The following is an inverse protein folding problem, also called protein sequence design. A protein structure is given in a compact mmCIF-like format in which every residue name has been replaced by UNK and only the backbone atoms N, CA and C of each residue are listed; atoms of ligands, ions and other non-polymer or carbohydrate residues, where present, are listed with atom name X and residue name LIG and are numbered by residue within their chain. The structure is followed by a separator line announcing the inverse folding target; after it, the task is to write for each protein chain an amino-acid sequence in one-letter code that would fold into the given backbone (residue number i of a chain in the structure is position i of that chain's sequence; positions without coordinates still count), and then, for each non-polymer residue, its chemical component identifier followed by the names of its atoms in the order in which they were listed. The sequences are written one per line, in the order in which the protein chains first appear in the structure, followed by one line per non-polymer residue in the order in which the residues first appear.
data_IF_427326948403
#
_entry.id   IF_427326948403
#
_cell.length_a   1.000
_cell.length_b   1.000
_cell.length_c   1.000
_cell.angle_alpha   90.00
_cell.angle_beta   90.00
_cell.angle_gamma   90.00
#
_symmetry.space_group_name_H-M   'P 1'
#
loop_
_entity.id
_entity.type
_entity.pdbx_description
1 polymer ?
#
# COMPACT_ATOMS: atom_id res chain seq x y z
N UNK A 1 -3.88 31.16 4.73
CA UNK A 1 -2.15 31.93 4.40
C UNK A 1 -1.96 30.98 3.60
N UNK A 2 -0.60 31.65 3.59
CA UNK A 2 0.52 31.35 2.38
C UNK A 2 1.14 29.77 2.64
N UNK A 3 1.59 29.62 3.87
CA UNK A 3 1.65 28.45 4.32
C UNK A 3 0.97 27.19 4.28
N UNK A 4 -0.76 27.20 5.04
CA UNK A 4 -1.41 26.30 4.76
C UNK A 4 -2.00 25.84 3.09
N UNK A 5 -2.59 27.07 2.45
CA UNK A 5 -2.19 27.00 1.19
C UNK A 5 -1.49 26.35 0.27
N UNK A 6 0.03 26.41 0.80
CA UNK A 6 0.72 25.83 0.20
C UNK A 6 0.58 24.05 0.49
N UNK A 7 0.59 23.90 1.58
CA UNK A 7 0.60 22.52 2.12
C UNK A 7 -0.46 21.86 1.90
N UNK A 8 -1.77 22.35 1.95
CA UNK A 8 -2.77 21.77 0.98
C UNK A 8 -2.87 21.31 -0.52
N UNK A 9 -2.25 22.52 -1.30
CA UNK A 9 -1.85 22.02 -2.50
C UNK A 9 -0.81 20.42 -2.34
N UNK A 10 0.11 20.54 -1.51
CA UNK A 10 1.17 19.26 -1.75
C UNK A 10 -0.06 18.62 -1.31
N UNK A 11 -0.56 18.50 -0.11
CA UNK A 11 -1.71 17.31 -0.08
C UNK A 11 -2.53 17.07 -1.12
N UNK A 12 -3.35 17.89 -1.74
CA UNK A 12 -4.54 17.51 -3.14
C UNK A 12 -3.73 16.94 -4.12
N UNK A 13 -2.76 17.22 -4.42
CA UNK A 13 -1.97 16.74 -5.90
C UNK A 13 -1.43 15.87 -5.82
N UNK A 14 -1.93 14.88 -4.29
CA UNK A 14 -1.02 13.18 -3.92
C UNK A 14 0.38 13.69 -3.80
N UNK A 15 1.44 14.49 -3.81
CA UNK A 15 2.52 14.48 -3.41
C UNK A 15 2.86 14.63 -1.61
N UNK A 16 2.44 13.03 -1.46
CA UNK A 16 2.08 12.36 -0.21
C UNK A 16 3.78 12.50 0.03
N UNK A 17 4.68 11.96 -0.75
CA UNK A 17 5.66 11.67 -0.19
C UNK A 17 7.11 13.01 0.19
N UNK A 18 6.50 14.04 0.26
CA UNK A 18 6.89 15.72 0.70
C UNK A 18 6.21 15.61 1.84
N UNK A 19 5.94 14.63 2.85
CA UNK A 19 5.37 14.63 4.30
C UNK A 19 6.49 15.61 5.23
N UNK A 20 7.42 15.50 4.99
CA UNK A 20 8.67 16.97 5.66
C UNK A 20 8.28 18.31 5.29
N UNK A 21 8.18 18.00 4.23
CA UNK A 21 7.72 19.85 3.57
C UNK A 21 6.50 20.26 4.26
N UNK A 22 5.18 19.26 4.07
CA UNK A 22 3.74 19.76 4.62
C UNK A 22 4.37 19.78 5.59
N UNK A 23 4.98 19.09 6.49
CA UNK A 23 5.09 19.07 7.91
C UNK A 23 5.74 20.60 8.88
N UNK A 24 6.81 21.01 7.73
CA UNK A 24 7.15 22.13 7.95
C UNK A 24 6.43 22.96 7.42
N UNK A 25 5.59 23.18 6.37
CA UNK A 25 4.57 24.16 6.60
C UNK A 25 3.21 24.19 7.48
N UNK A 26 3.09 23.24 8.05
CA UNK A 26 1.62 23.05 9.06
C UNK A 26 2.39 23.88 10.42
N UNK A 27 3.78 23.26 10.99
CA UNK A 27 4.82 24.33 12.29
C UNK A 27 4.30 24.92 12.42
N UNK A 28 4.92 25.67 10.71
CA UNK A 28 5.04 27.62 10.64
C UNK A 28 3.57 28.05 10.69
N UNK A 29 2.85 27.48 9.95
CA UNK A 29 1.20 27.95 10.66
C UNK A 29 0.76 27.73 11.91
N UNK A 30 1.21 26.69 12.57
CA UNK A 30 0.70 26.15 13.96
C UNK A 30 1.48 27.32 14.77
N UNK A 31 2.55 27.75 14.53
CA UNK A 31 2.76 28.96 15.42
C UNK A 31 2.36 30.57 15.52
N UNK A 32 1.02 30.22 14.57
CA UNK A 32 0.53 31.61 14.19
C UNK A 32 -1.12 31.35 15.30
N UNK A 33 -1.54 30.06 14.46
CA UNK A 33 -2.88 29.51 15.13
C UNK A 33 -2.54 28.26 15.98
N UNK A 34 -2.33 28.20 16.75
CA UNK A 34 -1.85 26.93 17.93
C UNK A 34 -2.71 25.62 18.09
N UNK A 35 -3.91 26.56 18.01
CA UNK A 35 -5.33 25.68 17.93
C UNK A 35 -6.18 25.10 17.16
N UNK A 36 -5.61 25.00 15.75
CA UNK A 36 -6.24 24.85 14.32
C UNK A 36 -6.42 23.66 14.47
N UNK A 37 -7.27 22.65 14.92
CA UNK A 37 -7.20 21.87 14.27
C UNK A 37 -7.12 20.59 13.10
N UNK A 38 -7.93 21.46 12.42
CA UNK A 38 -7.64 20.60 11.01
C UNK A 38 -5.89 20.67 10.53
N UNK A 39 -5.40 21.57 11.56
CA UNK A 39 -4.26 21.75 10.61
C UNK A 39 -3.67 20.50 11.52
N UNK A 40 -3.69 20.58 12.70
CA UNK A 40 -2.92 19.69 13.92
C UNK A 40 -3.51 18.05 13.42
N UNK A 41 -4.79 17.89 12.62
CA UNK A 41 -5.25 16.65 12.08
C UNK A 41 -4.23 16.57 10.80
N UNK A 42 -4.03 17.61 9.87
CA UNK A 42 -2.72 17.33 8.88
C UNK A 42 -1.82 16.94 9.10
N UNK A 43 -1.16 17.53 10.43
CA UNK A 43 0.23 16.92 10.52
C UNK A 43 -0.21 16.03 11.48
N UNK A 44 -1.04 15.31 12.08
CA UNK A 44 -0.85 14.10 12.58
C UNK A 44 -0.81 13.04 11.67
N UNK A 45 -1.42 13.21 10.60
CA UNK A 45 -1.57 12.24 9.55
C UNK A 45 -0.39 12.38 9.05
N UNK A 46 0.40 13.25 8.77
CA UNK A 46 1.78 13.40 7.92
C UNK A 46 2.85 12.62 8.86
N UNK A 47 2.95 12.53 10.43
CA UNK A 47 3.31 11.56 11.31
C UNK A 47 3.29 10.83 11.62
N UNK A 48 1.62 10.13 10.82
CA UNK A 48 1.47 8.78 11.08
C UNK A 48 1.93 7.99 9.56
N UNK A 49 2.12 8.64 8.48
CA UNK A 49 2.77 8.32 7.59
C UNK A 49 4.65 7.82 8.16
N UNK A 50 4.69 8.60 8.43
CA UNK A 50 6.19 8.39 9.03
C UNK A 50 6.40 7.58 9.75
N UNK A 51 5.66 7.03 10.44
CA UNK A 51 5.68 5.85 11.68
C UNK A 51 6.35 6.54 13.36
N UNK A 52 6.03 8.19 13.16
CA UNK A 52 6.43 8.82 14.19
C UNK A 52 5.01 8.78 15.14
N UNK A 53 4.64 7.96 15.88
CA UNK A 53 3.47 7.58 16.25
C UNK A 53 3.72 8.34 17.31
N UNK A 54 4.89 8.58 18.20
CA UNK A 54 5.01 9.15 19.81
C UNK A 54 4.31 10.84 19.48
N UNK A 55 5.07 11.44 18.09
CA UNK A 55 4.68 12.77 17.57
C UNK A 55 2.91 12.82 17.64
N UNK A 56 2.13 11.70 17.23
CA UNK A 56 0.92 11.69 16.89
C UNK A 56 0.20 11.38 18.09
N UNK A 57 0.62 11.34 19.11
CA UNK A 57 0.27 11.13 20.41
C UNK A 57 0.38 11.81 20.99
N UNK A 58 1.58 13.18 21.06
CA UNK A 58 1.20 13.95 22.03
C UNK A 58 0.71 15.10 21.36
N UNK A 59 0.59 15.44 19.79
CA UNK A 59 -0.44 16.48 19.29
C UNK A 59 -1.77 16.14 19.76
N UNK A 60 -1.61 14.76 19.65
CA UNK A 60 -3.75 14.47 19.35
C UNK A 60 -4.02 14.11 20.79
N UNK A 61 -3.21 14.39 21.77
CA UNK A 61 -4.19 14.51 23.47
C UNK A 61 -4.34 15.60 23.26
N UNK A 62 -3.22 16.63 23.14
CA UNK A 62 -3.39 17.85 23.47
C UNK A 62 -4.55 18.18 22.62
N UNK A 63 -4.99 17.60 21.43
CA UNK A 63 -5.47 18.22 20.35
C UNK A 63 -6.99 18.35 20.62
N UNK A 64 -7.09 16.70 21.43
CA UNK A 64 -8.45 16.22 21.26
C UNK A 64 -8.93 16.62 22.82
N UNK A 65 -7.70 16.85 23.29
CA UNK A 65 -8.35 17.63 25.34
C UNK A 65 -9.01 18.88 24.75
N UNK A 66 -8.77 19.73 23.94
CA UNK A 66 -9.47 20.75 23.58
C UNK A 66 -10.49 20.75 22.83
N UNK A 67 -10.87 19.60 21.75
CA UNK A 67 -11.68 19.29 21.01
C UNK A 67 -11.97 17.66 21.50
N UNK A 68 -13.20 17.65 22.12
CA UNK A 68 -13.62 16.51 22.77
C UNK A 68 -14.33 16.06 21.89
N UNK A 69 -15.06 16.28 20.82
CA UNK A 69 -16.18 15.68 19.94
C UNK A 69 -15.41 15.41 18.58
N UNK A 70 -14.27 15.92 17.94
CA UNK A 70 -13.70 15.63 16.75
C UNK A 70 -13.00 14.25 16.83
N UNK A 71 -14.32 13.37 16.22
CA UNK A 71 -13.96 11.97 15.32
C UNK A 71 -12.44 11.58 14.86
N UNK A 72 -11.93 12.22 14.48
CA UNK A 72 -10.78 12.20 13.39
C UNK A 72 -9.76 11.66 14.26
N UNK A 73 -9.57 13.07 15.41
CA UNK A 73 -8.22 13.01 16.21
C UNK A 73 -8.80 11.33 17.27
N UNK A 74 -9.65 10.85 17.09
CA UNK A 74 -9.62 9.55 18.04
C UNK A 74 -9.09 8.47 16.56
N UNK A 75 -9.70 8.62 15.78
CA UNK A 75 -8.75 7.41 14.65
C UNK A 75 -7.48 7.90 14.68
N UNK A 76 -6.65 8.95 14.74
CA UNK A 76 -4.89 9.05 14.87
C UNK A 76 -4.55 8.69 15.96
N UNK A 77 -5.30 8.77 17.11
CA UNK A 77 -4.34 8.22 18.36
C UNK A 77 -4.79 6.51 18.56
N UNK A 78 -5.79 6.54 17.88
CA UNK A 78 -6.25 4.81 17.70
C UNK A 78 -4.67 4.19 16.99
N UNK A 79 -4.66 4.93 15.43
CA UNK A 79 -3.57 4.86 14.50
C UNK A 79 -1.82 4.47 15.89
N UNK A 80 -1.77 5.74 15.98
CA UNK A 80 -0.44 5.28 16.62
C UNK A 80 -0.48 5.39 18.15
N UNK A 81 -1.29 4.65 18.59
CA UNK A 81 -1.23 3.83 19.91
C UNK A 81 -1.26 2.00 19.00
N UNK A 82 -1.91 1.35 18.11
CA UNK A 82 -1.67 0.55 17.37
C UNK A 82 -0.05 0.39 16.84
N UNK A 83 0.48 1.10 16.27
CA UNK A 83 1.64 1.51 15.87
C UNK A 83 2.54 1.63 16.94
N UNK A 84 2.35 1.58 18.33
CA UNK A 84 3.39 1.96 19.24
C UNK A 84 2.99 0.46 20.09
N UNK A 85 2.42 -0.73 19.28
CA UNK A 85 2.61 -2.24 20.02
C UNK A 85 1.03 -2.23 21.53
N UNK A 86 0.32 -1.07 21.07
CA UNK A 86 -0.31 -0.69 22.38
C UNK A 86 -1.79 -1.30 22.18
N UNK A 87 -2.24 -2.52 21.77
CA UNK A 87 -3.31 -2.72 21.30
C UNK A 87 -4.67 -2.02 21.76
N UNK A 88 -4.65 -2.57 23.38
CA UNK A 88 -5.86 -1.97 24.08
C UNK A 88 -6.38 -0.49 24.11
N UNK A 89 -4.70 0.36 24.40
CA UNK A 89 -5.62 1.60 23.97
C UNK A 89 -6.20 1.48 22.51
N UNK A 90 -5.68 1.23 21.21
CA UNK A 90 -6.22 1.30 20.39
C UNK A 90 -7.35 1.02 19.85
N UNK A 91 -7.57 0.00 20.58
CA UNK A 91 -9.06 -0.77 20.43
C UNK A 91 -9.97 0.36 21.36
N UNK A 92 -9.88 0.79 22.48
CA UNK A 92 -10.59 1.35 22.89
C UNK A 92 -11.30 2.81 22.39
N UNK A 93 -10.00 3.49 21.56
CA UNK A 93 -10.15 4.68 20.80
C UNK A 93 -11.09 4.64 19.30
N UNK A 94 -10.68 3.45 18.84
CA UNK A 94 -11.63 3.02 17.63
C UNK A 94 -13.26 2.54 18.28
N UNK A 95 -13.34 2.41 19.46
CA UNK A 95 -14.72 2.09 19.92
C UNK A 95 -15.26 3.06 19.98
N UNK A 96 -14.57 4.47 20.41
CA UNK A 96 -15.36 5.68 20.64
C UNK A 96 -14.91 6.70 18.94
N UNK A 97 -14.20 6.17 18.18
CA UNK A 97 -14.20 6.68 17.02
C UNK A 97 -15.92 5.91 16.30
N UNK A 98 -16.04 4.92 16.30
CA UNK A 98 -16.79 4.17 15.34
C UNK A 98 -18.41 4.72 16.47
N UNK A 99 -18.60 5.19 17.92
CA UNK A 99 -19.44 5.66 18.29
C UNK A 99 -19.87 7.22 17.43
N UNK A 100 -18.56 7.96 16.88
CA UNK A 100 -18.91 9.31 16.59
C UNK A 100 -19.26 8.79 15.00
N UNK A 101 -19.10 7.90 14.36
CA UNK A 101 -19.21 7.78 12.91
C UNK A 101 -20.54 7.17 12.59
N UNK A 102 -20.83 7.58 11.21
CA UNK A 102 -22.13 6.84 10.45
C UNK A 102 -22.07 4.89 10.72
N UNK A 103 -23.35 4.71 10.82
CA UNK A 103 -22.81 3.26 10.30
C UNK A 103 -22.30 2.55 9.52
N UNK A 104 -22.84 3.23 8.37
CA UNK A 104 -21.93 2.56 7.18
C UNK A 104 -20.71 2.88 6.91
N UNK A 105 -20.14 3.74 7.29
CA UNK A 105 -18.61 4.19 7.80
C UNK A 105 -18.02 2.85 8.59
N UNK A 106 -18.68 3.11 9.59
CA UNK A 106 -18.12 1.77 11.11
C UNK A 106 -18.07 0.63 10.08
N UNK A 107 -19.53 -0.03 9.10
CA UNK A 107 -19.60 -1.51 8.74
C UNK A 107 -18.31 -1.60 7.99
N UNK A 108 -17.15 -0.80 7.42
CA UNK A 108 -16.41 -1.17 6.75
C UNK A 108 -14.99 -1.32 7.39
N UNK A 109 -15.18 -1.52 8.43
CA UNK A 109 -14.10 -2.22 9.61
C UNK A 109 -14.64 -3.34 10.11
N UNK A 110 -15.84 -3.79 9.95
CA UNK A 110 -16.37 -5.01 10.67
C UNK A 110 -16.37 -6.55 9.60
N UNK A 111 -16.04 -5.25 7.95
CA UNK A 111 -16.36 -6.22 6.89
C UNK A 111 -14.49 -7.41 6.72
N UNK A 112 -14.84 -8.75 7.29
CA UNK A 112 -13.73 -9.48 7.04
C UNK A 112 -13.61 -10.23 5.32
N UNK A 113 -14.64 -9.49 4.13
CA UNK A 113 -14.16 -9.79 2.92
C UNK A 113 -12.92 -10.23 2.72
N UNK A 114 -11.93 -9.36 2.93
CA UNK A 114 -10.62 -9.22 2.00
C UNK A 114 -9.94 -9.83 2.92
N UNK A 115 -10.15 -10.64 4.42
CA UNK A 115 -8.74 -11.30 5.37
C UNK A 115 -9.33 -12.45 5.90
N UNK A 116 -10.70 -12.69 5.74
CA UNK A 116 -11.05 -14.37 5.67
C UNK A 116 -11.19 -15.44 4.73
N UNK A 117 -11.07 -16.21 5.23
CA UNK A 117 -11.35 -17.12 4.49
C UNK A 117 -12.72 -17.86 3.82
N UNK A 118 -13.02 -17.71 2.50
CA UNK A 118 -14.88 -17.84 1.59
C UNK A 118 -15.10 -18.93 2.71
N UNK A 119 -15.02 -20.01 3.83
CA UNK A 119 -15.49 -20.90 4.47
C UNK A 119 -15.75 -20.19 6.24
N UNK A 120 -14.80 -19.27 6.37
CA UNK A 120 -14.64 -18.49 7.83
C UNK A 120 -15.90 -17.29 7.56
N UNK A 121 -16.30 -17.20 6.21
CA UNK A 121 -17.34 -16.12 6.22
C UNK A 121 -18.34 -16.70 6.05
N UNK A 122 -18.63 -17.70 5.42
CA UNK A 122 -19.86 -18.20 5.51
C UNK A 122 -20.61 -18.43 6.99
N UNK A 123 -19.28 -19.16 8.00
CA UNK A 123 -19.80 -19.50 8.98
C UNK A 123 -20.15 -18.01 9.79
N UNK A 124 -19.08 -17.40 9.52
CA UNK A 124 -19.41 -15.80 10.54
C UNK A 124 -21.01 -15.18 10.42
N UNK A 125 -21.32 -15.18 8.58
CA UNK A 125 -22.79 -14.79 8.01
C UNK A 125 -23.71 -15.29 8.90
N UNK A 126 -23.72 -16.44 9.23
CA UNK A 126 -24.33 -17.74 9.48
C UNK A 126 -24.75 -17.70 10.94
N UNK A 127 -23.77 -17.26 11.87
CA UNK A 127 -23.69 -16.79 13.27
C UNK A 127 -24.55 -15.42 14.05
N UNK A 128 -25.59 -15.73 14.57
CA UNK A 128 -26.18 -15.02 15.71
C UNK A 128 -25.42 -14.05 16.63
N UNK A 129 -25.90 -12.51 16.17
CA UNK A 129 -24.74 -11.59 16.70
C UNK A 129 -24.31 -11.68 17.87
N UNK A 130 -24.99 -12.38 18.91
CA UNK A 130 -24.59 -12.96 20.48
C UNK A 130 -23.30 -13.43 19.81
N UNK A 131 -22.92 -14.85 18.81
CA UNK A 131 -22.14 -15.48 18.74
C UNK A 131 -20.89 -14.90 17.97
N UNK A 132 -20.97 -13.97 17.11
CA UNK A 132 -20.24 -12.93 16.10
C UNK A 132 -19.15 -12.74 16.92
N UNK A 133 -19.20 -12.22 18.09
CA UNK A 133 -17.88 -11.67 19.44
C UNK A 133 -17.29 -12.37 19.32
N UNK A 134 -17.72 -13.77 19.99
CA UNK A 134 -16.46 -15.08 20.83
C UNK A 134 -16.16 -15.69 19.37
N UNK A 135 -16.85 -15.69 17.85
CA UNK A 135 -16.02 -15.84 16.82
C UNK A 135 -15.18 -14.82 16.36
N UNK A 136 -15.19 -13.49 16.84
CA UNK A 136 -14.42 -12.59 16.05
C UNK A 136 -13.04 -12.74 17.10
N UNK A 137 -13.32 -12.98 18.42
CA UNK A 137 -11.87 -13.49 19.11
C UNK A 137 -11.12 -14.17 18.83
N UNK A 138 -11.98 -15.43 18.46
CA UNK A 138 -11.31 -16.74 17.96
C UNK A 138 -10.05 -16.57 16.68
N UNK A 139 -11.26 -15.88 15.99
CA UNK A 139 -10.55 -15.50 14.23
C UNK A 139 -9.48 -14.29 14.47
N UNK A 140 -9.09 -12.98 15.27
CA UNK A 140 -7.66 -12.46 15.42
C UNK A 140 -7.04 -13.35 16.23
N UNK A 141 -7.30 -14.05 17.02
CA UNK A 141 -6.26 -14.62 18.08
C UNK A 141 -5.33 -15.44 17.26
N UNK A 142 -6.01 -16.34 15.85
CA UNK A 142 -5.60 -17.25 15.27
C UNK A 142 -4.41 -16.55 14.07
N UNK A 143 -4.75 -15.01 13.86
CA UNK A 143 -3.97 -14.30 12.94
C UNK A 143 -2.75 -13.53 13.44
N UNK A 144 -2.66 -13.83 15.35
CA UNK A 144 -1.72 -12.40 15.24
C UNK A 144 -0.77 -13.12 15.76
N UNK A 145 0.39 -12.65 15.15
CA UNK A 145 1.84 -12.88 15.11
C UNK A 145 2.39 -12.34 16.69
N UNK A 146 1.80 -11.31 17.91
CA UNK A 146 2.34 -11.06 19.06
C UNK A 146 1.13 -11.99 19.53
N UNK A 147 1.67 -13.11 20.12
CA UNK A 147 1.30 -13.85 20.54
C UNK A 147 0.62 -13.83 22.26
N UNK A 148 0.67 -13.08 22.86
CA UNK A 148 0.43 -12.65 24.04
C UNK A 148 -0.59 -11.49 23.94
N UNK A 149 -0.96 -10.53 23.04
CA UNK A 149 -2.47 -10.09 22.93
C UNK A 149 -3.38 -10.33 22.85
N UNK A 150 -3.73 -11.86 22.57
CA UNK A 150 -4.85 -12.36 22.54
C UNK A 150 -5.60 -12.37 21.50
N UNK A 151 -5.21 -11.73 20.58
CA UNK A 151 -5.88 -11.32 18.71
C UNK A 151 -5.93 -9.66 19.04
N UNK A 152 -5.82 -8.94 19.47
CA UNK A 152 -5.86 -7.49 19.87
C UNK A 152 -5.39 -6.76 19.08
N UNK A 153 -3.92 -6.85 18.63
CA UNK A 153 -3.16 -6.22 17.94
C UNK A 153 -3.17 -6.94 16.62
N UNK A 154 -3.95 -7.91 16.08
CA UNK A 154 -4.56 -8.18 14.50
C UNK A 154 -5.61 -7.65 14.05
N UNK A 155 -6.66 -6.99 15.52
CA UNK A 155 -7.66 -6.63 15.36
C UNK A 155 -7.65 -5.36 14.83
N UNK A 156 -6.58 -4.46 15.98
CA UNK A 156 -6.37 -3.25 15.81
C UNK A 156 -5.58 -2.72 14.59
N UNK A 157 -4.79 -3.72 14.01
CA UNK A 157 -3.83 -3.55 12.82
C UNK A 157 -4.93 -3.53 11.66
N UNK A 158 -5.95 -4.31 11.65
CA UNK A 158 -6.82 -4.36 10.63
C UNK A 158 -7.76 -3.38 10.31
N UNK A 159 -8.40 -2.26 11.64
CA UNK A 159 -8.83 -0.83 11.97
C UNK A 159 -7.84 -0.06 11.62
N UNK A 160 -6.72 -0.45 11.47
CA UNK A 160 -5.54 0.90 11.20
C UNK A 160 -5.71 1.00 9.68
N UNK A 161 -5.60 -0.77 8.99
CA UNK A 161 -5.70 -0.70 7.14
C UNK A 161 -6.89 0.17 7.17
N UNK A 162 -7.87 -0.17 7.47
CA UNK A 162 -8.96 -0.31 7.00
C UNK A 162 -9.00 1.75 6.96
N UNK A 163 -9.10 2.15 8.11
CA UNK A 163 -8.45 3.71 8.19
C UNK A 163 -7.78 4.16 7.22
N UNK A 164 -6.30 3.28 7.03
CA UNK A 164 -5.69 4.21 6.16
C UNK A 164 -6.07 4.47 4.82
N UNK A 165 -6.41 2.96 4.52
CA UNK A 165 -7.19 2.93 3.29
C UNK A 165 -8.55 3.74 2.57
N UNK A 166 -9.17 4.31 3.49
CA UNK A 166 -9.84 5.38 4.07
C UNK A 166 -9.81 6.88 3.38
N UNK A 167 -8.62 7.13 4.44
CA UNK A 167 -7.67 8.15 4.05
C UNK A 167 -7.00 8.66 2.44
N UNK A 168 -6.62 7.25 2.36
CA UNK A 168 -5.32 7.99 1.05
C UNK A 168 -5.84 6.85 -0.23
N UNK A 169 -6.85 5.67 -0.66
CA UNK A 169 -7.43 4.97 -1.57
C UNK A 169 -9.12 5.26 -1.77
N UNK A 170 -9.59 6.21 -1.45
CA UNK A 170 -11.21 6.63 -1.35
C UNK A 170 -11.42 7.22 -2.43
N UNK A 171 -10.57 8.86 -2.86
CA UNK A 171 -10.32 9.92 -3.33
C UNK A 171 -11.24 9.85 -4.55
N UNK A 172 -10.76 8.51 -5.76
CA UNK A 172 -11.20 8.58 -7.29
C UNK A 172 -12.26 7.11 -7.18
N UNK A 173 -12.51 6.27 -6.31
CA UNK A 173 -13.64 5.00 -6.05
C UNK A 173 -13.74 5.15 -4.33
N UNK A 174 -14.88 4.85 -3.97
CA UNK A 174 -15.61 4.82 -2.66
C UNK A 174 -16.03 3.03 -2.63
N UNK A 175 -15.42 2.66 -1.63
CA UNK A 175 -15.16 2.81 -0.40
C UNK A 175 -13.08 3.50 -0.52
N UNK A 176 -13.11 2.59 -1.64
CA UNK A 176 -11.54 2.76 -1.69
C UNK A 176 -10.91 1.93 -3.43
N UNK A 177 -10.32 2.53 -3.98
CA UNK A 177 -9.58 1.75 -5.16
C UNK A 177 -8.92 0.46 -4.75
N UNK A 178 -8.04 -0.62 -6.12
CA UNK A 178 -7.67 -2.03 -5.99
C UNK A 178 -6.55 -1.48 -4.92
N UNK A 179 -5.84 -0.74 -4.57
CA UNK A 179 -4.54 -0.82 -3.54
C UNK A 179 -5.29 -0.66 -2.34
N UNK A 180 -6.43 -0.01 -1.76
CA UNK A 180 -7.16 -0.62 -1.00
C UNK A 180 -7.24 -2.14 -0.69
N UNK A 181 -7.66 -2.70 -1.09
CA UNK A 181 -7.75 -3.73 -1.24
C UNK A 181 -6.60 -4.81 -0.63
N UNK A 182 -5.56 -4.77 -1.71
CA UNK A 182 -4.17 -5.02 -1.45
C UNK A 182 -3.59 -4.57 -0.12
N UNK A 183 -3.55 -3.53 0.17
CA UNK A 183 -3.16 -2.98 1.49
C UNK A 183 -4.02 -3.69 2.84
N UNK A 184 -5.34 -3.73 2.97
CA UNK A 184 -6.19 -4.73 3.84
C UNK A 184 -5.65 -5.61 4.19
N UNK A 185 -5.80 -6.21 2.77
CA UNK A 185 -5.00 -7.87 2.98
C UNK A 185 -4.32 -7.96 3.03
N UNK A 186 -2.60 -7.09 2.98
CA UNK A 186 -1.36 -7.50 3.14
C UNK A 186 -0.80 -6.52 4.51
N UNK A 187 -1.11 -5.05 4.53
CA UNK A 187 -0.93 -4.04 5.27
C UNK A 187 0.21 -3.23 4.29
N UNK A 188 1.43 -2.78 4.50
CA UNK A 188 2.15 -1.86 4.51
C UNK A 188 2.91 -3.12 3.73
N UNK A 189 3.59 -2.51 2.20
CA UNK A 189 4.56 -3.04 1.77
C UNK A 189 6.03 -3.02 1.94
N UNK A 190 6.84 -3.87 2.03
CA UNK A 190 8.21 -3.71 2.10
C UNK A 190 9.12 -3.04 1.28
N UNK A 191 8.52 -2.41 -0.12
CA UNK A 191 9.09 -1.47 -1.01
C UNK A 191 7.74 -1.13 -1.86
N UNK A 192 7.84 0.51 -2.34
CA UNK A 192 6.97 1.07 -3.17
C UNK A 192 7.32 1.78 -4.10
N UNK A 193 7.20 1.58 -5.26
CA UNK A 193 7.80 2.83 -6.29
C UNK A 193 6.83 3.52 -7.14
N UNK A 194 6.67 4.51 -7.41
CA UNK A 194 6.18 5.14 -8.65
C UNK A 194 6.50 5.99 -9.70
N UNK A 195 5.85 6.25 -10.72
CA UNK A 195 6.28 6.49 -12.01
C UNK A 195 6.44 8.03 -11.63
N UNK A 196 5.88 9.02 -10.82
CA UNK A 196 5.87 10.74 -10.44
C UNK A 196 7.07 10.52 -9.10
N UNK A 197 7.60 9.67 -8.76
CA UNK A 197 8.40 9.54 -7.58
C UNK A 197 8.90 8.60 -6.99
N UNK A 198 10.14 8.18 -8.26
CA UNK A 198 10.52 6.43 -8.14
C UNK A 198 11.57 6.31 -7.15
N UNK A 199 11.08 5.61 -6.45
CA UNK A 199 12.18 5.04 -5.08
C UNK A 199 13.11 4.10 -5.96
N UNK A 200 14.63 4.65 -5.97
CA UNK A 200 15.69 4.37 -6.69
C UNK A 200 16.34 3.62 -5.88
N UNK A 201 15.99 3.00 -4.51
CA UNK A 201 16.50 1.93 -3.54
C UNK A 201 15.50 0.84 -2.83
N UNK A 202 15.65 -0.19 -3.76
CA UNK A 202 15.27 -1.58 -3.17
C UNK A 202 15.94 -1.93 -1.95
N UNK A 203 15.22 -2.78 -1.22
CA UNK A 203 15.64 -3.79 -0.23
C UNK A 203 16.46 -4.98 -0.91
N UNK A 204 17.97 -5.64 -0.55
CA UNK A 204 17.89 -6.89 -1.60
C UNK A 204 17.15 -7.59 -1.01
N UNK A 205 15.74 -7.69 -0.10
CA UNK A 205 14.80 -8.70 -0.71
C UNK A 205 13.93 -8.47 -1.97
N UNK A 206 13.61 -7.11 -1.54
CA UNK A 206 12.73 -6.53 -2.77
C UNK A 206 13.13 -6.66 -4.42
N UNK A 207 14.85 -6.29 -4.53
CA UNK A 207 16.06 -6.93 -5.44
C UNK A 207 15.29 -8.02 -6.24
N UNK A 208 15.61 -8.82 -5.43
CA UNK A 208 15.57 -10.81 -5.49
C UNK A 208 14.22 -11.08 -5.95
N UNK A 209 13.22 -10.16 -5.09
CA UNK A 209 11.89 -10.52 -5.76
C UNK A 209 11.43 -9.89 -6.89
N UNK A 210 11.95 -9.06 -7.54
CA UNK A 210 11.91 -8.06 -8.68
C UNK A 210 12.78 -9.21 -9.84
N UNK A 211 13.70 -9.87 -9.51
CA UNK A 211 14.99 -10.87 -10.21
C UNK A 211 13.94 -11.81 -10.79
N UNK A 212 13.84 -12.76 -10.01
CA UNK A 212 12.76 -13.79 -9.45
C UNK A 212 11.78 -14.13 -10.43
N UNK A 213 10.73 -12.32 -10.08
CA UNK A 213 9.48 -12.25 -11.00
C UNK A 213 10.24 -12.04 -12.63
N UNK A 214 11.15 -11.05 -12.96
CA UNK A 214 11.82 -11.51 -13.90
C UNK A 214 11.90 -12.28 -15.04
N UNK A 215 12.75 -13.10 -14.09
CA UNK A 215 13.04 -14.88 -14.20
C UNK A 215 11.84 -15.49 -14.79
N UNK A 216 11.01 -15.72 -13.88
CA UNK A 216 9.64 -16.36 -14.25
C UNK A 216 9.07 -15.75 -15.54
N UNK A 217 8.85 -14.34 -16.14
CA UNK A 217 8.37 -13.74 -17.28
C UNK A 217 9.48 -14.54 -18.42
N UNK A 218 10.27 -14.49 -18.54
CA UNK A 218 11.64 -14.37 -19.29
C UNK A 218 11.83 -16.01 -19.84
N UNK A 219 11.79 -17.14 -18.93
CA UNK A 219 11.54 -18.33 -18.59
C UNK A 219 9.98 -19.48 -19.07
N UNK A 220 9.23 -18.27 -18.91
CA UNK A 220 7.76 -18.46 -19.06
C UNK A 220 8.00 -18.25 -20.60
N UNK A 221 8.15 -17.61 -20.74
CA UNK A 221 8.22 -17.49 -22.67
C UNK A 221 9.65 -18.58 -22.77
N UNK A 222 10.09 -18.66 -22.71
CA UNK A 222 11.45 -19.83 -23.63
C UNK A 222 10.02 -21.11 -23.70
N UNK A 223 9.56 -21.38 -22.49
CA UNK A 223 8.97 -22.79 -22.55
C UNK A 223 7.87 -22.90 -24.15
N UNK A 224 7.34 -22.03 -24.71
CA UNK A 224 7.21 -21.32 -26.15
C UNK A 224 7.79 -21.74 -27.13
N UNK A 225 8.97 -21.58 -26.91
CA UNK A 225 9.74 -21.61 -28.36
C UNK A 225 11.20 -22.87 -28.06
N UNK A 226 11.42 -23.93 -28.89
CA UNK A 226 12.76 -24.60 -28.86
C UNK A 226 14.02 -23.88 -28.49
N UNK A 227 14.82 -24.46 -27.24
CA UNK A 227 15.95 -24.33 -27.46
C UNK A 227 16.44 -25.25 -27.55
N UNK A 228 17.43 -25.75 -28.50
CA UNK A 228 18.31 -26.54 -28.41
C UNK A 228 19.63 -25.83 -28.02
N UNK A 229 19.94 -27.02 -26.81
CA UNK A 229 21.76 -27.01 -26.05
C UNK A 229 22.63 -26.95 -27.36
N UNK A 230 22.59 -27.03 -28.46
CA UNK A 230 23.81 -26.86 -29.39
C UNK A 230 24.42 -25.73 -29.58
N UNK A 231 23.57 -24.63 -29.12
CA UNK A 231 24.34 -23.38 -29.08
C UNK A 231 25.07 -22.99 -27.82
N UNK A 232 25.53 -23.58 -27.42
CA UNK A 232 25.67 -23.45 -25.53
C UNK A 232 27.14 -23.56 -25.62
N UNK A 233 27.57 -24.68 -26.62
CA UNK A 233 29.15 -25.11 -26.96
C UNK A 233 29.67 -25.11 -28.10
N UNK A 234 29.72 -23.78 -28.59
CA UNK A 234 30.50 -23.75 -29.93
C UNK A 234 31.78 -22.52 -29.34
N UNK A 235 33.19 -22.86 -28.84
CA UNK A 235 34.19 -21.91 -29.02
C UNK A 235 34.96 -22.92 -30.67
N UNK A 236 35.75 -21.82 -31.04
CA UNK A 236 37.05 -21.90 -31.90
C UNK A 236 36.41 -21.92 -33.31
N UNK A 237 37.26 -20.79 -34.20
CA UNK A 237 38.07 -21.15 -35.27
C UNK A 237 37.32 -20.85 -36.44
N UNK A 238 37.53 -19.65 -37.22
CA UNK A 238 37.81 -19.32 -38.22
C UNK A 238 37.23 -19.04 -39.43
N UNK A 239 37.13 -17.72 -40.26
CA UNK A 239 36.89 -17.29 -41.39
C UNK A 239 35.60 -17.79 -42.55
N UNK A 240 34.55 -17.03 -42.72
CA UNK A 240 35.09 -15.88 -43.92
C UNK A 240 33.33 -15.29 -44.13
N UNK A 241 33.59 -14.16 -44.23
CA UNK A 241 32.62 -13.20 -45.10
C UNK A 241 30.82 -13.11 -44.67
N UNK A 242 30.88 -11.61 -44.67
CA UNK A 242 29.93 -10.44 -45.17
C UNK A 242 28.97 -11.48 -46.21
N UNK A 243 27.31 -11.18 -44.94
CA UNK A 243 26.18 -10.67 -46.00
C UNK A 243 24.56 -11.37 -45.48
N UNK A 244 24.49 -10.94 -44.74
CA UNK A 244 22.77 -10.27 -44.78
C UNK A 244 22.08 -9.73 -43.18
N UNK A 245 21.38 -8.67 -43.38
CA UNK A 245 20.85 -9.09 -42.07
C UNK A 245 20.57 -8.04 -40.88
N UNK A 246 21.01 -7.05 -41.21
CA UNK A 246 20.75 -6.26 -39.85
C UNK A 246 19.35 -5.49 -40.38
N UNK A 247 18.27 -6.22 -39.51
CA UNK A 247 16.96 -5.43 -38.68
C UNK A 247 16.20 -6.54 -38.02
N UNK A 248 16.04 -6.22 -37.01
CA UNK A 248 15.17 -6.78 -36.15
C UNK A 248 16.35 -8.34 -35.46
N UNK A 249 17.42 -7.73 -34.79
CA UNK A 249 17.51 -8.75 -33.07
C UNK A 249 18.31 -7.33 -32.64
N UNK A 250 16.99 -6.78 -32.08
CA UNK A 250 17.12 -6.14 -30.76
C UNK A 250 17.05 -7.01 -29.70
N UNK A 251 18.01 -7.97 -29.01
CA UNK A 251 18.44 -8.67 -28.05
C UNK A 251 17.95 -8.08 -26.81
N UNK A 252 17.09 -8.76 -26.26
CA UNK A 252 16.57 -8.15 -25.23
C UNK A 252 17.77 -8.54 -23.92
N UNK A 253 18.98 -7.89 -23.74
CA UNK A 253 19.84 -7.61 -22.46
C UNK A 253 18.92 -7.55 -21.64
N UNK A 254 18.87 -8.31 -20.96
CA UNK A 254 18.19 -7.90 -19.54
C UNK A 254 19.90 -7.25 -18.51
N UNK A 255 20.10 -5.93 -18.83
CA UNK A 255 21.46 -4.95 -18.39
C UNK A 255 20.82 -4.26 -17.29
N UNK A 256 21.16 -5.40 -16.12
CA UNK A 256 21.26 -4.98 -14.72
C UNK A 256 19.96 -4.12 -14.50
N UNK A 257 18.39 -5.10 -14.33
CA UNK A 257 16.74 -4.65 -14.72
C UNK A 257 16.53 -3.10 -14.06
N UNK A 258 15.80 -2.45 -14.15
CA UNK A 258 15.61 -1.32 -14.01
C UNK A 258 14.63 -1.56 -12.60
N UNK A 259 15.34 -1.25 -11.67
CA UNK A 259 14.48 -1.64 -10.19
C UNK A 259 13.76 -0.97 -9.77
N UNK A 260 13.62 -0.13 -10.59
CA UNK A 260 12.48 1.38 -10.05
C UNK A 260 10.97 0.97 -10.79
N UNK A 261 11.23 0.46 -12.16
CA UNK A 261 10.01 0.14 -13.14
C UNK A 261 9.13 -1.08 -12.19
N UNK A 262 8.00 -1.40 -12.78
CA UNK A 262 7.08 -2.53 -12.75
C UNK A 262 7.96 -3.59 -13.52
N UNK A 263 8.33 -4.91 -12.64
CA UNK A 263 8.55 -6.10 -13.72
C UNK A 263 7.88 -6.46 -14.98
N UNK A 264 6.20 -6.55 -14.13
CA UNK A 264 5.83 -6.12 -15.35
C UNK A 264 5.53 -4.83 -16.09
N UNK A 265 5.87 -5.12 -17.40
CA UNK A 265 5.89 -3.87 -17.89
C UNK A 265 4.87 -3.62 -18.50
N UNK A 266 4.38 -1.75 -17.91
CA UNK A 266 3.29 -1.19 -18.32
C UNK A 266 3.77 -0.34 -19.68
N UNK A 267 3.34 -0.85 -20.95
CA UNK A 267 3.48 -0.72 -22.38
C UNK A 267 1.87 -0.39 -22.53
N UNK A 268 1.59 0.78 -22.47
CA UNK A 268 0.46 1.33 -23.33
C UNK A 268 0.97 2.65 -24.44
N UNK A 269 0.50 2.35 -25.82
CA UNK A 269 0.88 3.16 -26.97
C UNK A 269 1.20 4.67 -26.78
N UNK A 270 2.53 4.53 -26.38
CA UNK A 270 3.16 5.84 -27.06
C UNK A 270 3.57 6.87 -25.47
N UNK A 271 1.90 6.78 -24.63
CA UNK A 271 2.00 7.45 -23.30
C UNK A 271 2.22 7.08 -22.23
N UNK A 272 3.08 7.54 -21.60
CA UNK A 272 3.53 6.92 -20.15
C UNK A 272 2.19 7.06 -19.11
N UNK A 273 1.69 6.15 -18.56
CA UNK A 273 0.56 6.36 -17.39
C UNK A 273 0.68 5.69 -16.31
N UNK A 274 0.57 6.96 -15.45
CA UNK A 274 0.86 6.91 -13.79
C UNK A 274 0.80 5.16 -13.17
N UNK A 275 1.88 5.04 -12.71
CA UNK A 275 2.41 3.75 -12.34
C UNK A 275 2.56 3.48 -10.68
N UNK A 276 1.88 2.65 -9.93
CA UNK A 276 2.15 2.35 -8.69
C UNK A 276 2.94 0.91 -8.81
N UNK A 277 4.22 0.67 -8.20
CA UNK A 277 4.55 -0.73 -8.04
C UNK A 277 4.92 -0.92 -6.35
N UNK A 278 3.84 -2.41 -5.28
CA UNK A 278 4.09 -2.65 -4.29
C UNK A 278 4.56 -4.04 -4.12
N UNK A 279 5.56 -3.70 -3.45
CA UNK A 279 6.23 -5.13 -3.24
C UNK A 279 6.14 -6.03 -1.72
N UNK A 280 5.76 -7.20 -2.01
CA UNK A 280 5.41 -7.67 -0.58
C UNK A 280 6.58 -8.91 -0.18
N UNK A 281 7.46 -9.00 0.41
CA UNK A 281 8.48 -10.19 0.15
C UNK A 281 8.36 -11.23 0.99
N UNK A 282 7.55 -11.59 1.83
CA UNK A 282 7.09 -12.31 2.92
C UNK A 282 5.69 -13.01 2.24
N UNK A 283 5.09 -12.07 1.06
CA UNK A 283 3.46 -12.79 1.06
C UNK A 283 4.18 -13.99 -0.17
N UNK A 284 3.89 -15.04 -0.45
CA UNK A 284 3.62 -15.86 -1.47
C UNK A 284 5.16 -15.89 -1.96
N UNK A 285 5.53 -16.12 -0.95
CA UNK A 285 7.38 -16.15 -1.71
C UNK A 285 7.93 -14.78 -2.61
N UNK A 286 7.62 -13.57 -1.99
CA UNK A 286 7.83 -12.66 -3.49
C UNK A 286 6.64 -12.35 -4.12
N UNK A 287 6.48 -11.39 -3.95
CA UNK A 287 4.99 -11.05 -4.75
C UNK A 287 5.16 -9.14 -5.48
N UNK A 288 4.72 -8.71 -6.53
CA UNK A 288 4.87 -7.59 -6.70
C UNK A 288 3.26 -7.14 -7.23
N UNK A 289 2.56 -6.40 -6.72
CA UNK A 289 1.10 -5.43 -7.35
C UNK A 289 1.85 -4.26 -7.74
N UNK A 290 0.94 -4.23 -9.72
CA UNK A 290 0.83 -3.13 -9.78
C UNK A 290 -0.08 -2.13 -9.81
N UNK A 291 0.03 -1.04 -10.13
CA UNK A 291 -1.64 -0.39 -10.17
C UNK A 291 -0.91 0.58 -11.41
N UNK A 292 -2.08 1.28 -12.16
CA UNK A 292 -2.30 1.95 -13.10
C UNK A 292 -3.55 3.06 -13.03
N UNK A 293 -3.13 4.62 -13.29
CA UNK A 293 -4.31 5.00 -13.65
C UNK A 293 -4.56 5.47 -15.27
N UNK A 294 -5.04 4.59 -16.07
CA UNK A 294 -4.60 4.49 -17.89
C UNK A 294 -5.82 5.51 -17.96
N UNK A 295 -6.66 5.97 -17.46
CA UNK A 295 -7.69 7.08 -17.74
C UNK A 295 -7.57 8.56 -17.07
N UNK A 296 -6.25 8.66 -16.33
CA UNK A 296 -6.33 9.70 -15.43
C UNK A 296 -7.07 10.33 -14.82
N UNK A 297 -7.82 9.83 -14.28
CA UNK A 297 -9.15 10.05 -13.23
C UNK A 297 -8.96 9.97 -11.90
N UNK A 298 -7.83 9.29 -11.50
CA UNK A 298 -7.50 8.83 -10.24
C UNK A 298 -8.11 7.64 -9.44
N UNK A 299 -8.69 6.50 -10.64
CA UNK A 299 -9.07 5.48 -10.64
C UNK A 299 -8.02 4.14 -10.41
N UNK A 300 -7.36 3.92 -9.77
CA UNK A 300 -6.39 3.11 -9.68
C UNK A 300 -6.74 1.74 -10.18
N UNK A 301 -6.44 0.43 -10.86
CA UNK A 301 -6.75 -0.66 -11.12
C UNK A 301 -5.88 -1.55 -11.27
N UNK A 302 -5.61 -2.76 -11.74
CA UNK A 302 -4.45 -3.55 -11.76
C UNK A 302 -4.30 -3.43 -13.25
N UNK A 303 -3.60 -3.46 -13.86
CA UNK A 303 -2.87 -3.23 -15.48
C UNK A 303 -3.62 -4.40 -16.20
N UNK A 304 -4.25 -4.13 -17.59
CA UNK A 304 -4.63 -4.86 -18.20
C UNK A 304 -3.70 -5.87 -18.75
N UNK A 305 -4.33 -7.52 -18.54
CA UNK A 305 -3.34 -8.24 -19.48
C UNK A 305 -3.21 -8.02 -20.88
N UNK A 306 -2.09 -8.37 -20.81
CA UNK A 306 -1.71 -8.35 -23.14
C UNK A 306 -2.47 -9.41 -23.49
N UNK A 307 -3.39 -8.98 -25.16
CA UNK A 307 -3.79 -9.42 -25.71
C UNK A 307 -3.52 -11.16 -25.84
N UNK A 308 -3.67 -12.22 -25.36
CA UNK A 308 -3.43 -13.25 -25.64
C UNK A 308 -3.06 -14.08 -24.52
N UNK A 309 -3.20 -13.29 -22.96
CA UNK A 309 -3.54 -14.52 -21.76
C UNK A 309 -4.93 -14.59 -21.65
N UNK A 310 -5.12 -16.12 -21.10
CA UNK A 310 -5.99 -16.80 -20.72
C UNK A 310 -5.95 -17.56 -19.59
#
# INVERSE_FOLDING_TARGET
PVYLELADWYVNNNFEMYHGEIRLLYEKYLRLRPDDVEVLYGLAVSYTEEHSYRSVVEIGETALAKNPGEARLLALLAQAYAGLGDPDRALELFAQYFDAIPAEERALYKDLQLVAKPEELKVYESLPEEERAAFLVTFWRKRDLTLFSGGLAREAEHYRRVWFVRTHFAKGVQPWDRRGEVFIRNGEPDYRSRSHAPNAVPSAEAEAVKERLALDIVGGFVEFGEMTEELFFRRTGEDTEEQELEDDKQAFEYSGGNLIEPVYPVKFNERSVPWESWIYTQVGGGVEFVFVDELLNGKWQFPSLPDGTR
#
